data_IF_560585094886
#
_entry.id   IF_560585094886
#
_cell.length_a   1.000
_cell.length_b   1.000
_cell.length_c   1.000
_cell.angle_alpha   90.00
_cell.angle_beta   90.00
_cell.angle_gamma   90.00
#
_symmetry.space_group_name_H-M   'P 1'
#
loop_
_entity.id
_entity.type
_entity.pdbx_description
1 polymer ?
#
# COMPACT_ATOMS: atom_id res chain seq x y z
N UNK A 1 -3.16 -14.97 71.78
CA UNK A 1 -3.96 -15.82 70.72
C UNK A 1 -4.19 -15.38 69.52
N UNK A 2 -3.44 -15.93 68.20
CA UNK A 2 -3.47 -15.48 66.86
C UNK A 2 -1.74 -15.45 66.23
N UNK A 3 -1.51 -16.66 66.00
CA UNK A 3 -0.58 -16.64 64.76
C UNK A 3 -0.29 -18.24 64.41
N UNK A 4 -1.39 -18.59 64.18
CA UNK A 4 -1.17 -20.27 63.75
C UNK A 4 -1.92 -20.75 62.87
N UNK A 5 -2.81 -20.29 61.95
CA UNK A 5 -3.32 -20.05 60.96
C UNK A 5 -3.16 -19.58 59.20
N UNK A 6 -2.17 -19.23 59.39
CA UNK A 6 -2.08 -18.58 58.23
C UNK A 6 -0.24 -19.33 57.00
N UNK A 7 0.22 -19.84 57.76
CA UNK A 7 0.80 -20.90 57.00
C UNK A 7 0.25 -22.27 56.49
N UNK A 8 -0.83 -22.92 56.33
CA UNK A 8 -1.52 -23.85 56.16
C UNK A 8 -2.53 -23.32 54.58
N UNK A 9 -2.57 -22.08 54.95
CA UNK A 9 -3.55 -22.12 53.14
C UNK A 9 -2.79 -22.00 52.09
N UNK A 10 -1.22 -21.20 52.39
CA UNK A 10 -0.33 -21.26 51.24
C UNK A 10 -0.22 -22.47 50.66
N UNK A 11 0.34 -23.47 51.25
CA UNK A 11 0.13 -25.06 50.91
C UNK A 11 -0.82 -25.54 50.00
N UNK A 12 -1.98 -25.34 50.17
CA UNK A 12 -2.86 -25.68 49.60
C UNK A 12 -3.63 -25.47 48.16
N UNK A 13 -3.23 -24.16 47.87
CA UNK A 13 -3.42 -23.19 46.52
C UNK A 13 -2.53 -23.68 45.73
N UNK A 14 -0.83 -24.21 45.92
CA UNK A 14 -0.23 -24.61 45.13
C UNK A 14 -0.71 -25.67 44.43
N UNK A 15 -1.60 -26.52 44.88
CA UNK A 15 -1.50 -28.16 44.11
C UNK A 15 -2.60 -28.13 43.52
N UNK A 16 -3.44 -27.20 43.49
CA UNK A 16 -4.70 -26.68 42.24
C UNK A 16 -4.01 -26.57 41.12
N UNK A 17 -3.66 -25.79 41.05
CA UNK A 17 -2.82 -25.10 39.69
C UNK A 17 -2.19 -25.98 39.02
N UNK A 18 -1.55 -27.40 39.68
CA UNK A 18 -0.78 -28.49 38.86
C UNK A 18 -2.03 -29.78 38.65
N UNK A 19 -2.98 -29.56 39.01
CA UNK A 19 -3.68 -30.71 38.01
C UNK A 19 -4.53 -29.91 36.97
N UNK A 20 -4.83 -28.75 36.83
CA UNK A 20 -5.70 -27.76 35.83
C UNK A 20 -4.52 -28.08 34.72
N UNK A 21 -2.83 -27.98 34.80
CA UNK A 21 -2.33 -28.23 34.00
C UNK A 21 -2.44 -29.58 33.38
N UNK A 22 -2.37 -30.54 33.95
CA UNK A 22 -2.46 -32.01 33.45
C UNK A 22 -3.75 -32.22 32.88
N UNK A 23 -4.65 -31.41 33.64
CA UNK A 23 -6.28 -32.02 32.85
C UNK A 23 -6.13 -30.85 30.87
N UNK A 24 -6.12 -29.91 30.99
CA UNK A 24 -5.74 -28.83 30.11
C UNK A 24 -5.13 -29.99 29.07
N UNK A 25 -3.47 -30.71 29.01
CA UNK A 25 -3.06 -31.21 28.34
C UNK A 25 -3.73 -32.86 27.87
N UNK A 26 -4.29 -33.20 28.37
CA UNK A 26 -5.27 -34.18 28.40
C UNK A 26 -6.38 -33.88 27.76
N UNK A 27 -7.17 -33.24 27.47
CA UNK A 27 -7.97 -32.27 27.19
C UNK A 27 -7.68 -31.51 25.41
N UNK A 28 -6.76 -31.50 24.74
CA UNK A 28 -5.82 -31.24 23.92
C UNK A 28 -5.10 -32.46 23.38
N UNK A 29 -5.55 -33.78 22.84
CA UNK A 29 -4.71 -34.48 22.30
C UNK A 29 -3.84 -34.19 21.08
N UNK A 30 -2.59 -35.09 21.12
CA UNK A 30 -1.68 -34.18 19.77
C UNK A 30 -1.34 -32.91 19.65
N UNK A 31 0.28 -33.02 20.03
CA UNK A 31 1.08 -32.11 20.21
C UNK A 31 1.39 -31.14 18.78
N UNK A 32 1.86 -29.79 18.82
CA UNK A 32 1.63 -28.88 18.05
C UNK A 32 2.75 -29.41 16.55
N UNK A 33 1.11 -29.44 15.42
CA UNK A 33 2.23 -29.95 14.17
C UNK A 33 3.07 -30.10 14.33
N UNK A 34 3.88 -30.87 13.41
CA UNK A 34 5.49 -30.32 13.10
C UNK A 34 5.62 -30.07 11.38
N UNK A 35 5.70 -28.92 11.79
CA UNK A 35 5.83 -27.72 10.50
C UNK A 35 6.92 -28.89 9.52
N UNK A 36 6.75 -28.78 7.97
CA UNK A 36 7.95 -29.27 7.54
C UNK A 36 9.10 -28.81 7.67
N UNK A 37 10.50 -29.04 7.73
CA UNK A 37 11.42 -28.30 7.78
C UNK A 37 12.57 -28.31 6.55
N UNK A 38 12.10 -29.18 5.32
CA UNK A 38 12.87 -29.74 4.50
C UNK A 38 12.84 -28.54 3.14
N UNK A 39 12.08 -27.24 3.22
CA UNK A 39 12.08 -26.72 2.06
C UNK A 39 12.90 -25.36 1.90
N UNK A 40 13.70 -25.56 3.41
CA UNK A 40 14.38 -23.54 3.38
C UNK A 40 15.62 -23.63 3.58
N UNK A 41 15.96 -24.81 3.48
CA UNK A 41 17.94 -24.84 2.93
C UNK A 41 18.39 -24.80 1.62
N UNK A 42 17.82 -25.26 0.68
CA UNK A 42 17.39 -24.79 -0.90
C UNK A 42 17.47 -23.63 -0.84
N UNK A 43 16.75 -22.52 -0.25
CA UNK A 43 16.24 -21.12 -0.71
C UNK A 43 17.63 -19.79 -0.22
N UNK A 44 18.20 -20.55 1.06
CA UNK A 44 19.70 -20.36 1.52
C UNK A 44 21.03 -20.75 1.27
N UNK A 45 20.95 -21.56 0.10
CA UNK A 45 21.86 -22.46 -0.16
C UNK A 45 23.16 -21.71 -1.27
N UNK A 46 24.47 -21.22 -1.16
CA UNK A 46 24.99 -20.70 -2.17
C UNK A 46 25.34 -21.34 -3.09
N UNK A 47 24.53 -21.59 -4.15
CA UNK A 47 24.75 -21.69 -5.59
C UNK A 47 26.02 -21.26 -6.02
N UNK A 48 27.37 -22.08 -6.42
CA UNK A 48 28.16 -21.96 -7.32
C UNK A 48 27.94 -22.91 -8.56
N UNK A 49 28.44 -22.77 -9.83
CA UNK A 49 28.07 -23.09 -11.01
C UNK A 49 27.15 -23.35 -11.38
N UNK A 50 26.73 -22.57 -12.50
CA UNK A 50 25.86 -22.63 -13.85
C UNK A 50 26.04 -21.76 -14.74
N UNK A 51 27.42 -22.53 -15.60
CA UNK A 51 27.70 -21.49 -17.12
C UNK A 51 27.06 -22.46 -18.28
N UNK A 52 26.36 -21.28 -18.92
CA UNK A 52 25.71 -21.41 -20.52
C UNK A 52 24.49 -22.12 -20.93
N UNK A 53 23.81 -21.69 -21.28
CA UNK A 53 24.22 -20.19 -22.40
C UNK A 53 22.40 -19.86 -23.14
N UNK A 54 22.50 -18.49 -23.50
CA UNK A 54 21.86 -18.05 -24.23
C UNK A 54 19.97 -18.21 -24.82
N UNK A 55 19.35 -16.86 -25.00
CA UNK A 55 18.80 -16.48 -26.33
C UNK A 55 18.56 -15.16 -25.83
N UNK A 56 18.92 -14.32 -27.12
CA UNK A 56 18.57 -12.51 -27.03
C UNK A 56 17.33 -12.44 -27.98
N UNK A 57 17.38 -11.10 -28.04
CA UNK A 57 15.79 -10.82 -29.49
C UNK A 57 14.64 -9.81 -28.72
N UNK A 58 14.22 -9.49 -28.46
CA UNK A 58 14.39 -7.89 -28.98
C UNK A 58 13.58 -6.90 -28.50
N UNK A 59 13.55 -5.63 -28.27
CA UNK A 59 12.33 -4.07 -27.50
C UNK A 59 12.71 -3.36 -29.02
N UNK A 60 11.85 -2.87 -28.89
CA UNK A 60 11.32 -1.96 -29.77
C UNK A 60 11.88 -0.56 -29.22
N UNK A 61 12.79 0.37 -30.37
CA UNK A 61 13.25 1.29 -29.79
C UNK A 61 12.51 2.61 -30.28
N UNK A 62 11.89 3.57 -29.45
CA UNK A 62 11.06 4.59 -29.49
C UNK A 62 11.72 5.94 -28.85
N UNK A 63 12.73 6.59 -29.02
CA UNK A 63 12.79 8.30 -28.44
C UNK A 63 13.96 8.55 -30.08
N UNK A 64 13.88 9.23 -30.87
CA UNK A 64 14.66 10.27 -31.56
C UNK A 64 15.75 11.63 -30.65
N UNK A 65 16.59 10.80 -30.15
CA UNK A 65 17.21 12.01 -29.72
C UNK A 65 19.04 11.88 -30.57
N UNK A 66 18.37 12.68 -31.72
CA UNK A 66 19.71 13.52 -32.82
C UNK A 66 21.03 13.00 -32.16
N UNK A 67 22.41 12.78 -32.50
CA UNK A 67 23.35 12.52 -32.11
C UNK A 67 23.89 13.87 -32.41
N UNK A 68 24.32 14.67 -31.04
CA UNK A 68 24.40 15.42 -30.69
C UNK A 68 26.36 15.36 -31.13
N UNK A 69 26.88 15.78 -32.16
CA UNK A 69 28.34 15.51 -32.31
C UNK A 69 29.36 15.46 -31.15
N UNK A 70 30.21 15.05 -31.38
CA UNK A 70 31.16 14.69 -30.13
C UNK A 70 31.98 16.28 -30.07
N UNK A 71 31.24 17.04 -29.56
CA UNK A 71 32.06 18.49 -29.50
C UNK A 71 32.03 19.01 -27.82
N UNK A 72 31.89 18.33 -27.24
CA UNK A 72 32.00 18.05 -26.07
C UNK A 72 33.79 17.65 -25.35
N UNK A 73 34.67 18.32 -24.68
CA UNK A 73 35.52 18.13 -24.21
C UNK A 73 35.37 16.82 -23.37
N UNK A 74 36.13 15.73 -23.77
CA UNK A 74 36.00 14.67 -22.58
C UNK A 74 36.49 15.34 -21.48
N UNK A 75 35.89 15.26 -20.13
CA UNK A 75 36.23 16.12 -18.98
C UNK A 75 38.14 15.69 -18.53
N UNK A 76 38.18 16.47 -18.36
CA UNK A 76 39.83 16.62 -18.03
C UNK A 76 39.85 15.33 -16.74
N UNK A 77 41.15 14.62 -16.85
CA UNK A 77 41.05 13.56 -15.74
C UNK A 77 40.72 14.13 -14.53
N UNK A 78 41.44 15.22 -14.14
CA UNK A 78 41.16 15.93 -12.67
C UNK A 78 39.56 16.40 -12.55
N UNK A 79 38.93 16.94 -13.90
CA UNK A 79 37.39 17.05 -13.64
C UNK A 79 36.77 15.62 -13.26
N UNK A 80 36.94 14.98 -14.00
CA UNK A 80 36.65 13.45 -14.11
C UNK A 80 37.02 12.71 -12.35
N UNK A 81 37.88 13.05 -11.73
CA UNK A 81 38.13 12.87 -10.69
C UNK A 81 37.90 13.09 -9.53
N UNK A 82 37.42 14.74 -9.74
CA UNK A 82 36.83 15.53 -8.80
C UNK A 82 35.50 15.26 -8.55
N UNK A 83 35.05 14.98 -9.93
CA UNK A 83 33.74 14.32 -9.71
C UNK A 83 33.05 13.51 -9.47
N UNK A 84 34.31 12.63 -9.31
CA UNK A 84 34.19 10.55 -9.04
C UNK A 84 34.51 11.07 -6.98
N UNK A 85 35.32 11.70 -6.90
CA UNK A 85 35.48 12.34 -5.05
C UNK A 85 34.28 12.85 -5.30
N UNK A 86 33.69 13.88 -5.63
CA UNK A 86 32.20 14.65 -4.63
C UNK A 86 31.34 13.64 -4.80
N UNK A 87 30.89 12.37 -5.66
CA UNK A 87 30.11 11.62 -5.48
C UNK A 87 30.31 10.49 -4.38
N UNK A 88 31.22 10.58 -4.23
CA UNK A 88 32.09 8.90 -3.53
C UNK A 88 32.34 10.07 -1.66
N UNK A 89 32.49 11.04 -1.66
CA UNK A 89 32.64 11.27 0.06
C UNK A 89 31.19 11.54 0.56
N UNK A 90 31.99 9.99 1.69
CA UNK A 90 30.97 9.86 3.04
C UNK A 90 30.64 11.54 3.69
N UNK A 91 29.23 11.54 4.08
CA UNK A 91 29.06 12.70 5.28
C UNK A 91 30.24 12.77 6.05
N UNK A 92 30.86 14.22 6.52
CA UNK A 92 31.83 14.36 7.17
C UNK A 92 31.57 14.01 8.42
N UNK A 93 30.34 14.22 8.68
CA UNK A 93 29.61 14.11 9.93
C UNK A 93 28.57 13.35 10.52
N UNK A 94 28.54 13.29 11.48
CA UNK A 94 26.65 12.12 11.95
C UNK A 94 25.80 13.39 11.66
N UNK A 95 25.69 14.29 12.42
CA UNK A 95 24.76 15.22 11.89
C UNK A 95 24.65 16.41 10.34
N UNK A 96 25.13 15.88 9.78
CA UNK A 96 24.87 16.21 7.87
C UNK A 96 25.02 14.96 7.73
N UNK A 97 25.08 14.00 7.80
CA UNK A 97 24.84 12.36 7.43
C UNK A 97 23.44 12.11 7.94
N UNK A 98 22.49 12.82 9.21
CA UNK A 98 21.17 12.58 9.40
C UNK A 98 20.33 13.74 9.07
N UNK A 99 20.99 14.74 8.38
CA UNK A 99 20.13 16.07 7.71
C UNK A 99 19.74 16.13 6.36
N UNK A 100 21.15 14.80 5.13
CA UNK A 100 20.99 14.95 4.33
C UNK A 100 19.94 13.31 4.20
N UNK A 101 19.50 12.39 5.39
CA UNK A 101 18.96 11.43 5.26
C UNK A 101 17.33 11.86 5.58
N UNK A 102 17.57 12.90 6.37
CA UNK A 102 15.87 13.69 6.59
C UNK A 102 15.54 14.04 5.28
N UNK A 103 16.26 15.01 4.66
CA UNK A 103 16.54 15.57 3.37
C UNK A 103 15.32 14.38 2.08
N UNK A 104 16.46 13.33 2.34
CA UNK A 104 16.14 12.75 1.44
C UNK A 104 14.46 11.95 1.73
N UNK A 105 14.53 11.35 2.85
CA UNK A 105 12.91 10.86 3.35
C UNK A 105 12.22 12.23 3.02
N UNK A 106 11.91 13.05 3.35
CA UNK A 106 10.91 14.49 2.77
C UNK A 106 11.03 14.19 1.12
N UNK A 107 11.91 14.51 -0.02
CA UNK A 107 12.03 14.37 -1.16
C UNK A 107 11.40 12.54 -1.64
N UNK A 108 11.54 11.80 -1.43
CA UNK A 108 10.71 10.29 -1.17
C UNK A 108 9.07 10.54 -0.76
N UNK A 109 8.97 11.30 0.36
CA UNK A 109 7.10 11.64 0.55
C UNK A 109 7.20 12.50 -0.33
N UNK A 110 7.58 13.59 -0.70
CA UNK A 110 6.67 14.50 -1.75
C UNK A 110 6.29 13.72 -3.19
N UNK A 111 7.45 12.79 -3.58
CA UNK A 111 7.62 12.26 -5.10
C UNK A 111 6.34 11.28 -4.78
N UNK A 112 5.88 10.38 -3.43
CA UNK A 112 5.10 9.43 -3.31
C UNK A 112 3.24 10.29 -2.89
N UNK A 113 3.56 11.57 -2.95
CA UNK A 113 2.11 12.33 -2.88
C UNK A 113 2.44 12.98 -4.43
N UNK A 114 3.11 13.43 -4.98
CA UNK A 114 2.95 13.84 -6.49
C UNK A 114 2.24 12.32 -6.64
N UNK A 115 2.88 11.43 -7.14
CA UNK A 115 2.58 10.26 -7.42
C UNK A 115 1.25 10.00 -7.05
N UNK A 116 0.74 10.10 -5.90
CA UNK A 116 -0.73 9.75 -5.60
C UNK A 116 -1.80 10.48 -5.96
N UNK A 117 -1.34 11.53 -6.78
CA UNK A 117 -2.15 12.73 -7.01
C UNK A 117 -2.09 12.30 -8.54
N UNK A 118 -0.56 12.28 -8.84
CA UNK A 118 -1.03 12.37 -10.80
C UNK A 118 -0.99 10.88 -11.34
N UNK A 119 -0.85 9.55 -10.42
CA UNK A 119 -1.17 8.52 -10.76
C UNK A 119 0.27 7.89 -11.83
N UNK A 120 1.23 8.33 -11.60
CA UNK A 120 2.45 7.86 -12.02
C UNK A 120 3.06 6.14 -11.31
N UNK A 121 2.56 5.21 -11.50
CA UNK A 121 3.06 4.11 -11.21
C UNK A 121 4.44 4.05 -10.54
N UNK A 122 5.42 4.42 -11.10
CA UNK A 122 6.53 4.78 -10.82
C UNK A 122 6.96 4.77 -9.44
N UNK A 123 6.58 5.62 -8.65
CA UNK A 123 6.45 6.27 -7.61
C UNK A 123 5.90 6.15 -6.25
N UNK A 124 4.27 4.95 -6.92
CA UNK A 124 3.58 4.63 -5.91
C UNK A 124 4.50 4.08 -5.38
N UNK A 125 3.63 3.36 -3.86
CA UNK A 125 3.95 2.08 -3.07
C UNK A 125 3.88 1.11 -3.82
N UNK A 126 4.85 -0.01 -3.52
CA UNK A 126 4.54 -1.46 -3.97
C UNK A 126 3.79 -1.98 -4.19
N UNK A 127 3.00 -2.16 -2.96
CA UNK A 127 1.66 -2.61 -2.95
C UNK A 127 0.53 -2.22 -3.97
N UNK A 128 0.63 -0.99 -4.63
CA UNK A 128 -0.12 0.18 -5.36
C UNK A 128 0.09 -0.64 -6.66
N UNK A 129 1.14 -0.33 -7.26
CA UNK A 129 1.69 -0.49 -8.27
C UNK A 129 1.25 -1.40 -9.11
N UNK A 130 0.69 -1.46 -10.50
CA UNK A 130 1.51 -2.33 -11.65
C UNK A 130 0.27 -1.93 -12.65
N UNK A 131 -0.07 -2.40 -14.10
CA UNK A 131 -0.96 -2.40 -14.56
C UNK A 131 -2.41 -2.53 -14.54
N UNK A 132 -2.64 -3.67 -13.56
CA UNK A 132 -3.82 -3.81 -13.22
C UNK A 132 -4.65 -3.75 -12.00
N UNK A 133 -3.76 -3.17 -10.92
CA UNK A 133 -4.27 -2.21 -9.94
C UNK A 133 -4.52 -0.83 -10.25
N UNK A 134 -3.52 -0.69 -11.55
CA UNK A 134 -3.82 0.98 -11.97
C UNK A 134 -5.61 0.93 -12.93
N UNK A 135 -6.01 -0.18 -13.76
CA UNK A 135 -6.92 -0.27 -14.44
C UNK A 135 -8.09 -0.23 -13.23
N UNK A 136 -7.89 -1.28 -12.34
CA UNK A 136 -8.87 -0.92 -11.28
C UNK A 136 -9.03 0.36 -10.80
N UNK A 137 -8.42 0.69 -10.86
CA UNK A 137 -8.16 2.47 -9.78
C UNK A 137 -9.12 3.31 -10.87
N UNK A 138 -8.47 3.32 -12.31
CA UNK A 138 -9.22 4.31 -13.58
C UNK A 138 -10.16 3.72 -13.47
N UNK A 139 -10.92 2.28 -13.42
CA UNK A 139 -12.46 2.18 -14.37
C UNK A 139 -12.94 2.42 -12.61
N UNK A 140 -12.49 2.30 -11.59
CA UNK A 140 -13.66 2.11 -10.23
C UNK A 140 -13.50 4.29 -10.17
N UNK A 141 -12.59 4.44 -10.48
CA UNK A 141 -12.66 6.25 -10.15
C UNK A 141 -13.25 6.99 -11.39
N UNK A 142 -13.34 6.51 -12.57
CA UNK A 142 -13.76 6.75 -13.66
C UNK A 142 -15.45 6.54 -13.37
N UNK A 143 -15.55 5.20 -12.59
CA UNK A 143 -17.57 5.52 -11.89
C UNK A 143 -17.36 5.67 -10.37
N UNK A 144 -17.13 6.96 -10.50
CA UNK A 144 -17.95 7.49 -9.58
C UNK A 144 -19.15 7.37 -9.42
N UNK A 145 -19.67 6.48 -8.63
CA UNK A 145 -21.69 6.03 -9.44
C UNK A 145 -22.55 7.23 -9.56
N UNK A 146 -23.54 7.14 -9.93
CA UNK A 146 -24.90 8.05 -10.01
C UNK A 146 -25.26 7.61 -8.56
N UNK A 147 -25.09 6.48 -8.02
CA UNK A 147 -25.13 5.86 -6.55
C UNK A 147 -24.82 7.62 -5.41
N UNK A 148 -23.60 7.92 -5.56
CA UNK A 148 -23.32 8.55 -4.73
C UNK A 148 -23.80 10.23 -4.76
N UNK A 149 -24.74 10.50 -5.74
CA UNK A 149 -25.57 11.73 -5.91
C UNK A 149 -27.37 11.19 -5.74
N UNK A 150 -27.80 9.89 -6.37
CA UNK A 150 -28.70 9.16 -5.93
C UNK A 150 -29.52 9.41 -4.26
N UNK A 151 -28.13 9.59 -3.31
CA UNK A 151 -29.00 9.70 -2.19
C UNK A 151 -29.18 11.12 -1.46
N UNK A 152 -28.21 12.06 -1.76
CA UNK A 152 -28.31 13.44 -1.60
C UNK A 152 -29.93 14.07 -2.25
N UNK A 153 -29.88 13.88 -3.63
CA UNK A 153 -31.31 14.03 -4.39
C UNK A 153 -32.40 13.77 -3.84
N UNK A 154 -32.56 12.23 -3.22
CA UNK A 154 -33.61 11.64 -2.26
C UNK A 154 -33.57 12.19 -1.25
N UNK A 155 -32.67 12.71 -0.10
CA UNK A 155 -33.03 13.29 1.03
C UNK A 155 -33.51 14.84 0.52
N UNK A 156 -32.90 15.48 -0.68
CA UNK A 156 -34.40 16.95 -0.39
C UNK A 156 -35.11 16.18 -1.36
N UNK A 157 -35.95 15.30 -1.81
CA UNK A 157 -37.05 14.95 -2.86
C UNK A 157 -37.86 15.27 -1.11
N UNK A 158 -37.23 13.86 -0.47
CA UNK A 158 -37.88 13.78 1.03
C UNK A 158 -38.15 15.06 1.59
N UNK A 159 -37.02 15.79 1.72
CA UNK A 159 -37.73 17.38 2.80
C UNK A 159 -38.90 18.14 2.05
N UNK A 160 -38.72 17.63 1.01
CA UNK A 160 -39.43 18.51 -0.04
C UNK A 160 -41.31 18.19 0.03
N UNK A 161 -41.42 16.70 0.16
CA UNK A 161 -42.16 16.16 0.27
C UNK A 161 -43.34 16.46 2.00
N UNK A 162 -41.94 16.60 3.01
CA UNK A 162 -42.40 16.99 4.70
C UNK A 162 -43.22 18.31 4.50
N UNK A 163 -42.67 19.14 3.40
CA UNK A 163 -43.23 20.72 3.43
C UNK A 163 -44.69 20.50 3.08
N UNK A 164 -45.27 19.70 2.39
CA UNK A 164 -46.85 19.65 2.20
C UNK A 164 -47.20 20.65 1.78
N UNK A 165 -46.72 21.30 0.64
CA UNK A 165 -47.33 22.56 0.06
C UNK A 165 -47.68 22.43 -1.50
N UNK A 166 -48.07 23.02 -2.42
CA UNK A 166 -48.97 22.66 -3.84
C UNK A 166 -47.09 22.63 -4.89
N UNK A 167 -46.60 24.18 -4.32
CA UNK A 167 -45.56 24.59 -5.07
C UNK A 167 -44.26 23.15 -4.48
N UNK A 168 -44.15 22.80 -3.80
CA UNK A 168 -43.11 21.57 -3.34
C UNK A 168 -43.58 20.55 -3.80
N UNK A 169 -45.29 19.90 -4.08
CA UNK A 169 -45.12 19.12 -4.95
C UNK A 169 -44.72 18.46 -6.60
N UNK A 170 -45.34 19.97 -6.92
CA UNK A 170 -44.66 20.19 -8.28
C UNK A 170 -42.95 19.92 -8.68
N UNK A 171 -42.79 20.93 -7.77
CA UNK A 171 -41.16 20.77 -7.86
C UNK A 171 -40.43 19.25 -7.57
N UNK A 172 -40.78 18.45 -6.57
CA UNK A 172 -40.65 17.28 -5.96
C UNK A 172 -40.54 16.42 -7.92
N UNK A 173 -42.16 16.70 -7.93
CA UNK A 173 -42.13 15.53 -9.30
C UNK A 173 -41.77 16.02 -10.48
N UNK A 174 -41.22 16.88 -10.68
CA UNK A 174 -40.21 17.85 -11.82
C UNK A 174 -38.38 16.58 -11.18
N UNK A 175 -38.49 17.34 -9.89
CA UNK A 175 -36.73 16.63 -9.62
C UNK A 175 -36.85 14.82 -9.56
N UNK A 176 -38.48 13.95 -9.99
CA UNK A 176 -38.32 12.60 -10.38
C UNK A 176 -38.50 12.32 -11.73
N UNK A 177 -38.46 13.81 -12.46
CA UNK A 177 -38.17 13.37 -13.74
C UNK A 177 -37.11 13.58 -14.24
N UNK A 178 -36.20 14.43 -13.63
CA UNK A 178 -34.61 14.62 -13.42
C UNK A 178 -33.94 13.20 -13.01
N UNK A 179 -34.38 12.41 -11.94
CA UNK A 179 -33.56 11.60 -11.81
C UNK A 179 -33.94 10.50 -12.64
N UNK A 180 -34.60 10.16 -12.98
CA UNK A 180 -35.34 9.42 -14.12
C UNK A 180 -34.47 9.75 -15.73
N UNK A 181 -34.48 10.99 -15.99
CA UNK A 181 -33.82 11.14 -17.09
C UNK A 181 -31.94 11.14 -17.36
N UNK A 182 -31.68 11.44 -15.60
CA UNK A 182 -30.50 11.42 -15.37
C UNK A 182 -29.72 9.67 -15.31
N UNK A 183 -31.13 8.67 -15.02
CA UNK A 183 -31.22 7.22 -14.69
C UNK A 183 -31.07 6.52 -16.20
N UNK A 184 -31.63 7.20 -17.19
CA UNK A 184 -32.28 6.83 -18.55
C UNK A 184 -30.49 7.16 -19.34
N UNK A 185 -30.08 8.69 -18.61
CA UNK A 185 -29.10 8.76 -19.48
C UNK A 185 -27.36 8.10 -19.25
N UNK A 186 -27.75 7.69 -17.73
CA UNK A 186 -26.45 6.70 -17.28
C UNK A 186 -26.98 5.10 -18.16
N UNK A 187 -27.89 4.90 -17.84
CA UNK A 187 -28.17 3.69 -18.70
C UNK A 187 -27.93 3.08 -20.69
N UNK A 188 -27.35 4.59 -21.21
CA UNK A 188 -27.60 4.71 -22.57
C UNK A 188 -25.99 4.92 -22.78
N UNK A 189 -25.16 5.31 -21.24
CA UNK A 189 -23.56 5.28 -20.79
C UNK A 189 -22.75 4.54 -20.53
N UNK A 190 -23.26 3.38 -19.49
CA UNK A 190 -22.95 2.03 -19.30
C UNK A 190 -23.07 1.31 -20.38
#
# INVERSE_FOLDING_TARGET
>A
MGATGQLVAVGRERRRVGYERQQAASLYGEGPPQLPTDGLRSVFGRRTSITADSSAESAPHGATAQPVGKGRPTPTRSEAEAARKKRATPPRNRKEAAARQKAAVRSSRTKMREAMATGDDRYLPARDQGPVRRYVRDYVDTHRSIGEFLLPIFFVIFLLVYVNTTWAATVSSAAWIVVIAALARDSVRT
#
